data_IF_265144000673
#
_entry.id   IF_265144000673
#
_cell.length_a   1.000
_cell.length_b   1.000
_cell.length_c   1.000
_cell.angle_alpha   90.00
_cell.angle_beta   90.00
_cell.angle_gamma   90.00
#
_symmetry.space_group_name_H-M   'P 1'
#
loop_
_entity.id
_entity.type
_entity.pdbx_description
1 polymer ?
#
# COMPACT_ATOMS: atom_id res chain seq x y z
N UNK A 1 -23.71 72.59 12.77
CA UNK A 1 -24.00 71.53 11.75
C UNK A 1 -25.30 70.97 12.42
N UNK A 2 -26.28 70.74 11.67
CA UNK A 2 -27.49 69.68 12.17
C UNK A 2 -27.56 68.62 12.74
N UNK A 3 -27.77 68.34 13.62
CA UNK A 3 -27.46 66.91 14.11
C UNK A 3 -27.97 65.48 13.25
N UNK A 4 -27.63 64.51 12.62
CA UNK A 4 -28.29 63.66 12.07
C UNK A 4 -29.34 63.45 12.95
N UNK A 5 -30.50 63.06 12.21
CA UNK A 5 -31.65 62.53 12.98
C UNK A 5 -31.33 61.33 14.05
N UNK A 6 -31.74 61.08 14.93
CA UNK A 6 -31.10 60.01 15.94
C UNK A 6 -31.97 58.55 15.00
N UNK A 7 -33.04 58.35 14.15
CA UNK A 7 -33.55 57.10 13.66
C UNK A 7 -32.50 57.00 12.64
N UNK A 8 -31.55 57.88 12.25
CA UNK A 8 -30.25 57.31 10.77
C UNK A 8 -29.12 56.49 11.60
N UNK A 9 -29.35 57.01 13.26
CA UNK A 9 -28.12 56.00 13.95
C UNK A 9 -28.53 54.87 14.31
N UNK A 10 -30.06 55.06 14.81
CA UNK A 10 -30.69 53.57 15.20
C UNK A 10 -30.58 52.67 13.94
N UNK A 11 -31.04 52.83 12.69
CA UNK A 11 -30.70 52.18 11.45
C UNK A 11 -29.67 52.15 11.34
N UNK A 12 -28.18 52.42 11.47
CA UNK A 12 -27.15 51.96 10.79
C UNK A 12 -26.49 51.02 11.38
N UNK A 13 -27.17 51.31 13.26
CA UNK A 13 -26.76 50.57 14.26
C UNK A 13 -27.12 48.86 14.10
N UNK A 14 -28.85 48.90 13.83
CA UNK A 14 -29.26 47.95 13.57
C UNK A 14 -28.63 46.80 12.05
N UNK A 15 -28.71 47.65 11.16
CA UNK A 15 -27.34 47.26 10.11
C UNK A 15 -26.38 46.57 10.23
N UNK A 16 -25.54 47.37 11.10
CA UNK A 16 -24.56 46.73 11.43
C UNK A 16 -24.63 45.24 12.20
N UNK A 17 -25.57 45.71 13.26
CA UNK A 17 -25.60 44.17 13.80
C UNK A 17 -26.45 42.93 13.56
N UNK A 18 -27.09 43.19 12.39
CA UNK A 18 -27.69 42.48 11.37
C UNK A 18 -26.72 41.85 10.61
N UNK A 19 -26.02 42.72 9.85
CA UNK A 19 -24.59 42.05 9.12
C UNK A 19 -23.62 41.23 9.70
N UNK A 20 -23.38 41.92 11.14
CA UNK A 20 -22.30 41.25 11.92
C UNK A 20 -22.81 39.85 12.72
N UNK A 21 -24.44 39.74 12.90
CA UNK A 21 -24.60 38.15 13.03
C UNK A 21 -25.00 37.43 11.84
N UNK A 22 -24.91 37.41 10.62
CA UNK A 22 -25.06 36.73 9.74
C UNK A 22 -23.55 36.71 9.04
N UNK A 23 -22.44 37.16 9.29
CA UNK A 23 -21.53 36.66 9.25
C UNK A 23 -20.96 35.84 9.95
N UNK A 24 -21.04 35.96 11.50
CA UNK A 24 -21.21 35.01 12.10
C UNK A 24 -22.12 33.60 11.95
N UNK A 25 -23.51 33.64 11.68
CA UNK A 25 -24.07 32.43 11.60
C UNK A 25 -23.53 31.85 10.12
N UNK A 26 -23.25 32.87 8.73
CA UNK A 26 -22.27 31.77 8.61
C UNK A 26 -20.80 31.28 8.39
N UNK A 27 -20.18 31.53 9.58
CA UNK A 27 -18.83 31.23 9.85
C UNK A 27 -19.05 30.03 10.59
N UNK A 28 -20.06 29.61 11.55
CA UNK A 28 -20.64 28.98 12.36
C UNK A 28 -21.10 27.34 11.50
N UNK A 29 -21.96 28.26 10.30
CA UNK A 29 -22.68 26.96 9.97
C UNK A 29 -22.20 26.52 8.84
N UNK A 30 -21.52 27.29 8.25
CA UNK A 30 -21.16 27.29 6.60
C UNK A 30 -19.66 27.44 6.53
N UNK A 31 -18.80 27.97 6.74
CA UNK A 31 -17.46 28.30 6.23
C UNK A 31 -16.54 27.10 7.10
N UNK A 32 -16.81 27.00 8.92
CA UNK A 32 -15.86 26.79 9.56
C UNK A 32 -16.44 24.90 9.45
N UNK A 33 -17.49 24.21 9.30
CA UNK A 33 -17.71 23.07 9.06
C UNK A 33 -16.98 22.65 7.24
N UNK A 34 -16.85 23.38 6.93
CA UNK A 34 -16.22 23.11 5.11
C UNK A 34 -14.49 22.74 5.85
N UNK A 35 -14.36 24.17 5.59
CA UNK A 35 -12.61 24.26 6.20
C UNK A 35 -12.04 23.53 6.78
N UNK A 36 -12.33 23.19 8.22
CA UNK A 36 -12.12 22.41 9.00
C UNK A 36 -11.89 21.06 9.07
N UNK A 37 -12.34 20.65 7.77
CA UNK A 37 -12.45 19.17 7.28
C UNK A 37 -11.65 18.52 7.07
N UNK A 38 -10.54 17.44 7.74
CA UNK A 38 -9.60 16.64 6.95
C UNK A 38 -9.71 16.85 5.84
N UNK A 39 -8.29 16.90 4.52
CA UNK A 39 -8.23 16.91 3.34
C UNK A 39 -7.57 15.60 3.23
N UNK A 40 -7.13 14.86 1.50
CA UNK A 40 -6.56 14.29 1.44
C UNK A 40 -4.91 15.27 0.26
N UNK A 41 -3.98 14.57 1.29
CA UNK A 41 -2.49 15.78 0.67
C UNK A 41 -2.29 14.59 -0.56
N UNK A 42 -2.39 14.54 -1.66
CA UNK A 42 -1.15 13.62 -2.58
C UNK A 42 0.02 14.34 -3.14
N UNK A 43 1.31 13.28 -2.50
CA UNK A 43 2.77 13.86 -3.19
C UNK A 43 3.30 12.73 -3.65
N UNK A 44 4.41 13.18 -4.32
CA UNK A 44 5.85 11.82 -4.72
C UNK A 44 6.77 12.72 -3.37
N UNK A 45 7.43 11.70 -3.27
CA UNK A 45 8.41 11.45 -1.81
C UNK A 45 10.05 10.68 -2.58
N UNK A 46 10.62 11.57 -2.59
CA UNK A 46 12.12 10.76 -2.62
C UNK A 46 12.51 9.95 -1.57
N UNK A 47 12.26 8.82 -1.64
CA UNK A 47 12.97 8.15 0.06
C UNK A 47 14.25 7.73 -0.08
N UNK A 48 14.57 8.36 0.75
CA UNK A 48 15.88 7.63 1.12
C UNK A 48 15.74 5.96 1.90
N UNK A 49 15.00 5.53 2.48
CA UNK A 49 15.13 4.09 2.84
C UNK A 49 13.52 3.56 2.59
N UNK A 50 13.72 2.83 2.07
CA UNK A 50 12.66 1.41 1.61
C UNK A 50 12.01 0.44 2.44
N UNK A 51 10.92 0.58 2.79
CA UNK A 51 10.59 -0.65 3.53
C UNK A 51 10.72 -2.04 2.79
N UNK A 52 11.16 -3.52 3.46
CA UNK A 52 11.57 -4.70 2.58
C UNK A 52 9.82 -4.95 3.27
N UNK A 53 9.50 -5.27 1.46
CA UNK A 53 7.74 -6.37 1.46
C UNK A 53 8.00 -7.61 2.01
N UNK A 54 7.53 -8.41 2.63
CA UNK A 54 6.58 -9.87 2.62
C UNK A 54 6.57 -10.22 1.47
N UNK A 55 6.71 -11.31 1.07
CA UNK A 55 6.61 -12.36 -0.32
C UNK A 55 6.17 -13.29 -0.31
N UNK A 56 4.69 -13.67 -0.79
CA UNK A 56 4.10 -14.78 -0.67
C UNK A 56 4.15 -15.52 -1.89
N UNK A 57 4.16 -17.24 -1.39
CA UNK A 57 4.44 -17.81 -2.95
C UNK A 57 3.15 -18.91 -2.38
N UNK A 58 2.89 -19.32 -3.74
CA UNK A 58 1.63 -20.27 -3.53
C UNK A 58 1.54 -21.01 -5.11
N UNK A 59 1.95 -22.20 -4.96
CA UNK A 59 1.59 -23.56 -6.09
C UNK A 59 0.38 -23.45 -6.04
N UNK A 60 -0.19 -23.51 -7.23
CA UNK A 60 -1.39 -24.11 -7.76
C UNK A 60 -1.49 -25.51 -7.92
N UNK A 61 -1.69 -26.06 -6.50
CA UNK A 61 -2.19 -27.54 -6.11
C UNK A 61 -3.25 -28.21 -6.79
N UNK A 62 -4.82 -27.46 -7.34
CA UNK A 62 -6.11 -27.80 -7.74
C UNK A 62 -6.04 -27.14 -9.13
N UNK A 63 -6.68 -27.76 -10.07
CA UNK A 63 -6.55 -26.90 -11.45
C UNK A 63 -8.50 -25.57 -10.80
N UNK A 64 -9.06 -25.44 -11.75
CA UNK A 64 -10.23 -24.93 -11.77
C UNK A 64 -11.47 -25.76 -11.14
N UNK A 65 -11.21 -26.84 -11.43
CA UNK A 65 -12.86 -27.88 -11.21
C UNK A 65 -12.09 -28.68 -9.93
N UNK A 66 -11.03 -28.13 -8.95
CA UNK A 66 -10.40 -28.74 -7.60
C UNK A 66 -10.00 -30.19 -8.18
N UNK A 67 -9.26 -30.33 -9.23
CA UNK A 67 -8.70 -31.63 -9.00
C UNK A 67 -7.18 -31.49 -9.29
N UNK A 68 -6.47 -32.57 -8.57
CA UNK A 68 -5.64 -32.36 -7.65
C UNK A 68 -4.33 -32.14 -9.31
N UNK A 69 -3.21 -31.30 -9.04
CA UNK A 69 -1.96 -31.06 -10.41
C UNK A 69 -0.99 -31.51 -10.15
N UNK A 70 -0.18 -32.32 -11.11
CA UNK A 70 0.65 -33.25 -10.80
C UNK A 70 2.47 -32.20 -10.02
N UNK A 71 1.86 -31.11 -9.47
CA UNK A 71 3.23 -30.36 -9.07
C UNK A 71 3.54 -30.32 -7.52
N UNK A 72 4.45 -30.58 -6.70
CA UNK A 72 5.30 -30.40 -5.43
C UNK A 72 6.08 -29.47 -5.82
N UNK A 73 6.30 -28.81 -4.46
CA UNK A 73 6.92 -28.09 -4.01
C UNK A 73 8.09 -28.49 -2.87
N UNK A 74 8.74 -27.69 -2.49
CA UNK A 74 9.93 -28.08 -1.74
C UNK A 74 10.48 -26.61 -1.13
N UNK A 75 10.89 -26.09 -0.14
CA UNK A 75 12.01 -25.38 -0.02
C UNK A 75 13.76 -25.57 -0.03
N UNK A 76 14.30 -24.84 -0.61
CA UNK A 76 15.59 -24.92 -1.45
C UNK A 76 16.11 -24.16 -0.12
N UNK A 77 16.60 -25.21 1.53
CA UNK A 77 17.20 -24.39 2.34
C UNK A 77 18.74 -24.16 2.32
N UNK A 78 19.20 -24.81 1.16
CA UNK A 78 21.10 -25.24 1.14
C UNK A 78 21.30 -24.29 0.01
N UNK A 79 21.99 -22.53 0.76
CA UNK A 79 22.72 -22.19 0.42
C UNK A 79 23.12 -21.32 -0.38
N UNK A 80 22.24 -20.53 -1.73
CA UNK A 80 22.29 -19.32 -2.40
C UNK A 80 20.99 -18.82 -2.10
N UNK A 81 20.26 -18.41 -0.81
CA UNK A 81 20.06 -17.10 -0.76
C UNK A 81 18.62 -17.22 -0.59
N UNK A 82 17.77 -17.20 0.55
CA UNK A 82 16.33 -16.64 0.75
C UNK A 82 16.15 -15.25 0.76
N UNK A 83 17.13 -14.57 0.75
CA UNK A 83 17.89 -13.09 0.44
C UNK A 83 19.23 -12.94 -0.36
N UNK A 84 19.49 -13.10 -1.51
CA UNK A 84 20.11 -12.66 -2.15
C UNK A 84 20.15 -11.23 -2.37
N UNK A 85 20.31 -10.16 -1.43
CA UNK A 85 21.02 -9.06 -1.62
C UNK A 85 22.18 -8.83 -2.36
N UNK A 86 22.25 -8.75 -3.70
CA UNK A 86 23.20 -8.51 -4.80
C UNK A 86 23.68 -6.81 -4.64
N UNK A 87 24.29 -6.89 -3.30
CA UNK A 87 25.28 -6.13 -2.94
C UNK A 87 26.63 -5.90 -3.92
N UNK A 88 27.06 -4.87 -4.51
CA UNK A 88 28.40 -4.43 -4.52
C UNK A 88 28.94 -4.21 -3.24
N UNK A 89 29.83 -4.93 -2.63
CA UNK A 89 30.54 -5.84 -1.56
C UNK A 89 29.86 -5.02 -0.46
N UNK A 90 29.50 -5.72 0.83
CA UNK A 90 30.45 -5.34 2.59
C UNK A 90 29.66 -6.87 3.48
N UNK A 91 30.73 -6.89 4.21
CA UNK A 91 30.54 -8.24 4.97
C UNK A 91 29.77 -7.64 6.27
N UNK A 92 28.73 -8.81 6.59
CA UNK A 92 28.17 -8.93 8.19
C UNK A 92 27.72 -9.72 8.67
N UNK A 93 27.86 -9.98 9.70
CA UNK A 93 27.87 -11.18 10.81
C UNK A 93 26.63 -11.27 11.91
N UNK A 94 25.80 -12.28 12.13
CA UNK A 94 24.69 -12.04 12.64
C UNK A 94 24.14 -11.44 13.58
N UNK A 95 22.86 -10.81 14.47
CA UNK A 95 22.29 -10.49 15.08
C UNK A 95 20.83 -10.74 15.44
N UNK A 96 20.23 -10.89 16.54
CA UNK A 96 19.14 -11.62 16.79
C UNK A 96 17.98 -10.55 16.96
N UNK A 97 16.08 -10.63 16.44
CA UNK A 97 15.35 -11.15 16.96
C UNK A 97 13.83 -10.84 16.13
N UNK A 98 13.30 -12.34 16.19
CA UNK A 98 12.48 -13.02 14.97
C UNK A 98 11.28 -12.00 14.61
N UNK A 99 10.69 -12.70 13.54
CA UNK A 99 11.10 -13.99 12.35
C UNK A 99 11.46 -12.76 11.34
N UNK A 100 13.09 -13.03 11.15
CA UNK A 100 13.11 -12.73 9.41
C UNK A 100 13.13 -14.26 8.86
N UNK A 101 13.08 -14.62 7.71
CA UNK A 101 12.86 -15.54 7.30
C UNK A 101 12.04 -16.06 6.03
N UNK A 102 11.85 -17.40 6.31
CA UNK A 102 10.63 -18.23 5.02
C UNK A 102 9.85 -18.86 5.91
N UNK A 103 8.89 -19.08 6.17
CA UNK A 103 7.29 -19.57 6.42
C UNK A 103 6.63 -20.04 6.10
N UNK A 104 5.81 -20.69 6.58
CA UNK A 104 4.63 -21.18 6.13
C UNK A 104 3.09 -21.22 6.92
N UNK A 105 2.09 -19.98 5.75
CA UNK A 105 1.27 -19.96 6.66
C UNK A 105 -0.22 -20.46 5.61
N UNK A 106 -0.88 -21.01 6.74
CA UNK A 106 -2.50 -21.63 6.02
C UNK A 106 -3.15 -20.55 5.85
N UNK A 107 -3.38 -20.73 4.98
CA UNK A 107 -4.82 -19.49 4.61
C UNK A 107 -6.01 -19.74 4.58
N UNK A 108 -7.19 -19.74 5.28
CA UNK A 108 -8.64 -20.36 5.22
C UNK A 108 -9.00 -19.21 4.64
N UNK A 109 -9.31 -19.33 3.90
CA UNK A 109 -11.02 -18.10 3.51
C UNK A 109 -11.94 -18.89 3.25
N UNK A 110 -13.40 -18.63 3.15
CA UNK A 110 -14.41 -19.75 2.35
C UNK A 110 -14.86 -20.11 1.46
N UNK A 111 -13.85 -19.64 0.42
CA UNK A 111 -13.71 -19.74 -0.49
C UNK A 111 -12.79 -21.24 -1.02
N UNK A 112 -11.79 -21.33 0.54
CA UNK A 112 -10.87 -22.66 0.58
C UNK A 112 -9.88 -22.64 1.09
N UNK A 113 -8.97 -23.74 1.72
CA UNK A 113 -7.84 -22.97 2.35
C UNK A 113 -6.45 -23.71 1.26
N UNK A 114 -5.35 -23.37 1.78
CA UNK A 114 -4.34 -23.40 1.04
C UNK A 114 -3.25 -22.81 2.21
N UNK A 115 -1.55 -23.29 1.89
CA UNK A 115 -0.55 -23.13 2.26
C UNK A 115 0.21 -21.99 1.47
N UNK A 116 0.62 -21.10 2.12
CA UNK A 116 1.51 -19.95 1.43
C UNK A 116 3.05 -20.26 2.49
N UNK A 117 3.99 -20.02 1.67
CA UNK A 117 5.01 -20.03 1.73
C UNK A 117 5.52 -18.32 1.95
N UNK A 118 6.01 -17.76 3.46
CA UNK A 118 5.88 -16.28 3.25
C UNK A 118 7.57 -16.15 3.44
N UNK A 119 8.12 -15.16 2.52
CA UNK A 119 9.66 -15.17 3.11
C UNK A 119 9.26 -13.12 3.16
N UNK A 120 9.51 -13.53 4.69
CA UNK A 120 9.44 -12.05 5.41
C UNK A 120 11.05 -11.92 5.70
N UNK A 121 11.35 -10.84 4.87
CA UNK A 121 12.75 -9.88 5.25
C UNK A 121 12.51 -8.72 6.00
N UNK A 122 11.54 -8.91 6.68
CA UNK A 122 11.81 -7.44 7.40
C UNK A 122 12.02 -7.35 8.73
N UNK A 123 12.74 -8.36 9.41
CA UNK A 123 13.70 -8.66 10.65
C UNK A 123 15.24 -8.41 10.25
N UNK A 124 15.64 -8.40 9.26
CA UNK A 124 16.79 -8.16 8.26
C UNK A 124 17.39 -6.80 8.28
N UNK A 125 16.46 -5.93 8.37
CA UNK A 125 16.82 -4.63 8.35
C UNK A 125 18.16 -3.97 7.91
N UNK A 126 18.37 -3.94 6.55
CA UNK A 126 19.32 -3.42 5.68
C UNK A 126 18.14 -2.10 5.38
N UNK A 127 18.18 -0.77 6.29
CA UNK A 127 17.88 0.39 5.67
C UNK A 127 18.49 0.52 4.16
N UNK A 128 17.37 0.39 3.00
CA UNK A 128 17.91 0.52 1.80
C UNK A 128 18.16 2.05 1.36
N UNK A 129 19.60 2.41 1.65
CA UNK A 129 20.11 3.70 1.32
C UNK A 129 20.44 3.76 0.00
N UNK A 130 19.96 3.02 -1.03
CA UNK A 130 19.82 2.69 -2.60
C UNK A 130 19.03 1.54 -3.18
N UNK A 131 17.54 1.67 -3.09
CA UNK A 131 16.16 0.90 -3.23
C UNK A 131 17.10 0.83 -5.29
N UNK A 132 17.32 1.61 -5.92
CA UNK A 132 17.70 1.15 -7.14
C UNK A 132 19.14 0.04 -7.71
N UNK A 133 18.11 -0.82 -8.19
CA UNK A 133 19.36 -1.86 -8.14
C UNK A 133 19.46 -2.98 -6.52
N UNK A 134 18.50 -2.91 -6.03
CA UNK A 134 18.88 -3.84 -4.92
C UNK A 134 17.55 -4.56 -5.42
N UNK A 135 17.16 -5.88 -4.96
CA UNK A 135 16.47 -6.86 -5.34
C UNK A 135 16.24 -8.14 -3.89
N UNK A 136 15.53 -9.10 -3.91
CA UNK A 136 15.05 -10.01 -3.26
C UNK A 136 14.55 -11.23 -4.70
N UNK A 137 15.56 -12.05 -4.28
CA UNK A 137 15.52 -13.29 -4.54
C UNK A 137 14.98 -14.12 -4.07
N UNK A 138 13.91 -15.24 -4.57
CA UNK A 138 13.24 -16.19 -3.69
C UNK A 138 14.02 -17.82 -4.89
N UNK A 139 14.13 -19.02 -4.21
CA UNK A 139 13.90 -20.01 -5.54
C UNK A 139 13.38 -21.14 -4.55
N UNK A 140 12.53 -21.74 -5.45
CA UNK A 140 11.50 -23.00 -4.87
C UNK A 140 12.30 -24.29 -5.66
N UNK A 141 11.94 -25.22 -5.11
CA UNK A 141 12.36 -27.14 -5.64
C UNK A 141 10.74 -27.27 -6.11
N UNK A 142 10.84 -27.30 -7.41
CA UNK A 142 9.35 -27.93 -7.70
C UNK A 142 10.00 -29.29 -8.82
N UNK A 143 9.03 -30.55 -8.40
CA UNK A 143 8.68 -32.01 -8.94
C UNK A 143 7.81 -32.11 -9.44
N UNK A 144 7.71 -32.41 -10.62
CA UNK A 144 6.33 -32.80 -11.53
C UNK A 144 5.83 -34.43 -11.26
N UNK A 145 4.64 -34.99 -11.24
CA UNK A 145 4.12 -36.36 -11.07
C UNK A 145 3.40 -36.64 -12.69
N UNK A 146 4.10 -37.44 -13.07
CA UNK A 146 3.43 -38.06 -14.76
C UNK A 146 2.17 -38.98 -14.49
N UNK A 147 2.11 -39.67 -13.44
CA UNK A 147 1.30 -40.58 -12.82
C UNK A 147 -0.18 -39.79 -12.65
N UNK A 148 -0.06 -38.52 -12.03
CA UNK A 148 -1.19 -37.48 -12.26
C UNK A 148 -1.73 -37.20 -13.30
N UNK A 149 -0.24 -36.68 -13.73
CA UNK A 149 -0.85 -35.68 -15.15
C UNK A 149 -1.91 -36.39 -16.08
N UNK A 150 -1.16 -37.80 -16.38
CA UNK A 150 -2.15 -38.38 -17.61
C UNK A 150 -4.02 -38.19 -16.88
N UNK A 151 -4.57 -38.13 -15.84
CA UNK A 151 -5.33 -37.83 -15.33
C UNK A 151 -5.98 -35.87 -15.21
N UNK A 152 -5.22 -35.22 -16.04
CA UNK A 152 -5.58 -33.74 -15.91
C UNK A 152 -4.69 -33.23 -17.81
N UNK A 153 -6.14 -32.89 -18.21
CA UNK A 153 -5.77 -32.61 -19.65
C UNK A 153 -5.17 -30.78 -20.16
N UNK A 154 -4.70 -30.41 -20.39
CA UNK A 154 -4.75 -28.95 -21.05
C UNK A 154 -3.96 -28.10 -19.89
N UNK A 155 -3.05 -28.33 -18.65
CA UNK A 155 -2.91 -27.98 -17.81
C UNK A 155 -1.16 -27.36 -17.71
N UNK A 156 -1.23 -25.79 -17.04
CA UNK A 156 0.04 -25.33 -17.16
C UNK A 156 0.29 -25.23 -15.31
N UNK A 157 1.03 -25.77 -14.78
CA UNK A 157 1.11 -25.18 -13.29
C UNK A 157 1.52 -23.52 -13.26
N UNK A 158 0.81 -23.58 -11.89
CA UNK A 158 1.36 -22.01 -12.04
C UNK A 158 1.67 -21.57 -10.80
N UNK A 159 2.14 -20.49 -10.46
CA UNK A 159 2.99 -20.38 -9.44
C UNK A 159 1.95 -18.78 -9.01
N UNK A 160 1.44 -18.47 -7.93
CA UNK A 160 0.38 -17.16 -7.33
C UNK A 160 1.48 -16.60 -6.58
N UNK A 161 2.42 -15.68 -6.50
CA UNK A 161 2.84 -14.54 -5.67
C UNK A 161 2.17 -13.45 -5.31
N UNK A 162 2.70 -13.01 -3.81
CA UNK A 162 1.86 -11.72 -3.41
C UNK A 162 3.02 -11.02 -2.79
N UNK A 163 3.04 -9.85 -3.37
CA UNK A 163 4.12 -8.64 -2.42
C UNK A 163 2.83 -8.03 -1.60
N UNK A 164 3.43 -7.92 -0.18
CA UNK A 164 3.04 -7.19 0.49
C UNK A 164 3.62 -6.31 1.77
N UNK A 165 3.01 -5.37 2.52
CA UNK A 165 3.62 -4.92 3.78
C UNK A 165 3.54 -6.11 4.87
N UNK A 166 4.57 -6.52 5.30
CA UNK A 166 5.40 -7.09 6.20
C UNK A 166 4.62 -6.87 7.68
N UNK A 167 3.73 -6.19 7.74
CA UNK A 167 3.27 -5.94 9.52
C UNK A 167 1.86 -6.80 9.17
N UNK A 168 1.45 -7.00 8.21
CA UNK A 168 0.29 -7.60 8.23
C UNK A 168 0.44 -9.09 7.82
N UNK A 169 -0.32 -9.91 8.35
CA UNK A 169 -0.33 -11.59 8.11
C UNK A 169 -1.26 -11.28 6.48
N UNK A 170 -0.40 -12.65 5.46
CA UNK A 170 -0.93 -12.87 3.99
C UNK A 170 -2.39 -12.76 3.98
N UNK A 171 -3.51 -14.08 5.26
CA UNK A 171 -4.59 -13.78 4.74
C UNK A 171 -5.36 -12.92 5.24
N UNK A 172 -4.93 -11.62 6.12
CA UNK A 172 -5.55 -10.46 6.26
C UNK A 172 -5.69 -9.36 4.65
N UNK A 173 -4.63 -9.39 4.19
CA UNK A 173 -4.61 -8.79 3.46
C UNK A 173 -4.93 -9.23 2.06
N UNK A 174 -4.82 -10.48 1.86
CA UNK A 174 -6.37 -11.07 0.81
C UNK A 174 -7.44 -11.17 1.26
N UNK A 175 -7.76 -10.99 2.29
CA UNK A 175 -9.24 -10.78 2.70
C UNK A 175 -9.92 -9.52 2.93
N UNK A 176 -9.02 -8.54 3.01
CA UNK A 176 -9.16 -7.22 2.96
C UNK A 176 -9.04 -6.65 1.18
N UNK A 177 -8.81 -7.40 0.19
CA UNK A 177 -8.43 -6.99 -0.62
C UNK A 177 -7.43 -6.26 -1.49
N UNK A 178 -6.70 -6.00 -0.22
CA UNK A 178 -4.97 -5.20 -0.32
C UNK A 178 -4.26 -4.96 -1.40
N UNK A 179 -3.86 -6.72 -1.55
CA UNK A 179 -3.63 -6.87 -2.90
C UNK A 179 -3.65 -8.42 -3.53
N UNK A 180 -3.83 -7.86 -4.92
CA UNK A 180 -4.15 -9.11 -6.27
C UNK A 180 -2.62 -9.81 -6.45
N UNK A 181 -2.89 -11.16 -6.76
CA UNK A 181 -1.71 -12.54 -6.39
C UNK A 181 -1.41 -12.17 -8.44
N UNK A 182 -0.66 -11.95 -8.64
CA UNK A 182 0.04 -12.71 -9.85
C UNK A 182 0.12 -13.98 -9.58
N UNK A 183 -0.11 -14.38 -11.20
CA UNK A 183 -0.02 -15.60 -11.66
C UNK A 183 1.30 -15.61 -12.61
N UNK A 184 2.61 -16.60 -11.83
CA UNK A 184 3.11 -17.03 -13.77
C UNK A 184 3.18 -18.40 -13.83
N UNK A 185 4.03 -18.88 -14.60
CA UNK A 185 4.13 -20.17 -14.89
C UNK A 185 5.15 -20.65 -13.89
N UNK A 186 4.82 -21.88 -13.24
CA UNK A 186 5.39 -22.71 -12.16
C UNK A 186 7.34 -22.96 -12.82
N UNK A 187 7.76 -23.31 -13.50
CA UNK A 187 9.03 -23.75 -14.11
C UNK A 187 9.69 -22.87 -14.82
N UNK A 188 9.76 -21.36 -14.00
CA UNK A 188 10.17 -20.68 -14.62
C UNK A 188 11.38 -19.62 -14.38
N UNK A 189 12.08 -18.90 -14.57
CA UNK A 189 12.51 -17.79 -13.91
C UNK A 189 12.10 -16.40 -14.50
N UNK A 190 11.57 -16.05 -13.28
CA UNK A 190 11.06 -14.62 -13.40
C UNK A 190 11.89 -13.29 -12.85
N UNK A 191 11.49 -12.36 -12.76
CA UNK A 191 12.45 -11.12 -13.04
C UNK A 191 11.03 -9.98 -12.51
N UNK A 192 10.95 -9.13 -11.54
CA UNK A 192 9.53 -8.61 -11.18
C UNK A 192 10.31 -7.17 -11.10
N UNK A 193 9.56 -5.77 -11.54
CA UNK A 193 10.24 -4.38 -11.07
C UNK A 193 8.92 -4.29 -9.92
N UNK A 194 9.29 -4.11 -9.15
CA UNK A 194 8.37 -3.28 -7.70
C UNK A 194 8.71 -1.80 -7.50
N UNK A 195 7.40 -1.40 -7.60
CA UNK A 195 7.05 0.33 -6.97
C UNK A 195 6.16 -0.01 -6.00
N UNK A 196 6.09 1.24 -5.29
CA UNK A 196 5.59 1.66 -3.80
C UNK A 196 4.70 2.78 -3.44
N UNK A 197 3.64 2.81 -3.12
CA UNK A 197 2.53 4.01 -2.76
C UNK A 197 2.51 3.76 -1.07
N UNK A 198 2.27 4.65 -0.11
CA UNK A 198 2.16 4.95 0.77
C UNK A 198 1.05 5.78 1.14
N UNK A 199 -0.03 5.10 2.00
CA UNK A 199 -1.15 5.95 2.66
C UNK A 199 -0.79 6.09 3.97
N UNK A 200 -0.92 7.33 4.63
CA UNK A 200 -1.16 7.62 5.97
C UNK A 200 -2.36 8.32 6.87
N UNK A 201 -3.11 8.03 7.32
CA UNK A 201 -4.57 8.79 7.21
C UNK A 201 -4.51 9.28 9.33
N UNK A 202 -4.00 9.94 9.58
CA UNK A 202 -3.44 10.59 11.28
C UNK A 202 -4.37 11.07 11.65
N UNK A 203 -5.58 11.65 10.94
CA UNK A 203 -7.06 12.35 11.29
C UNK A 203 -8.49 11.20 10.46
N UNK A 204 -7.95 10.68 10.19
CA UNK A 204 -9.16 8.90 10.21
C UNK A 204 -10.13 9.73 9.11
N UNK A 205 -9.62 10.10 8.27
CA UNK A 205 -10.49 10.19 6.97
C UNK A 205 -11.28 9.07 6.29
N UNK A 206 -9.96 8.16 5.95
CA UNK A 206 -10.97 6.38 5.74
C UNK A 206 -11.43 5.93 6.84
N UNK A 207 -12.23 5.67 6.47
CA UNK A 207 -12.88 4.29 7.15
C UNK A 207 -13.40 2.96 6.40
N UNK A 208 -13.32 1.97 7.17
CA UNK A 208 -12.96 0.70 6.56
C UNK A 208 -14.96 0.54 6.73
N UNK A 209 -15.28 -0.23 5.07
CA UNK A 209 -16.89 -0.37 5.29
C UNK A 209 -17.23 -1.16 6.22
N UNK A 210 -18.48 -0.67 6.22
CA UNK A 210 -19.60 -1.08 7.32
C UNK A 210 -19.20 -2.91 7.48
N UNK A 211 -18.91 -3.67 6.24
CA UNK A 211 -19.14 -4.98 6.24
C UNK A 211 -17.73 -5.26 5.82
N UNK A 212 -17.10 -4.59 6.14
CA UNK A 212 -15.71 -5.21 6.52
C UNK A 212 -15.63 -6.11 6.88
N UNK A 213 -14.98 -7.67 7.04
CA UNK A 213 -14.14 -8.03 7.96
C UNK A 213 -13.72 -7.59 8.89
N UNK A 214 -13.76 -8.31 10.51
CA UNK A 214 -13.02 -7.69 11.72
C UNK A 214 -11.51 -7.75 12.13
N UNK A 215 -10.97 -8.73 11.13
CA UNK A 215 -9.89 -8.49 10.43
C UNK A 215 -9.09 -7.39 9.97
N UNK A 216 -9.91 -6.83 8.54
CA UNK A 216 -9.87 -5.71 8.12
C UNK A 216 -9.73 -4.28 9.00
N UNK A 217 -11.02 -4.42 9.45
CA UNK A 217 -10.76 -3.42 10.51
C UNK A 217 -9.66 -2.45 11.31
N UNK A 218 -9.88 -3.93 12.64
CA UNK A 218 -8.32 -3.63 13.21
C UNK A 218 -6.57 -3.00 12.67
N UNK A 219 -6.95 -3.64 10.90
CA UNK A 219 -5.64 -3.88 10.13
C UNK A 219 -5.76 -2.32 9.69
N UNK A 220 -6.71 -1.98 9.06
CA UNK A 220 -6.75 -0.45 8.71
C UNK A 220 -6.68 0.71 9.49
N UNK A 221 -7.16 0.25 11.06
CA UNK A 221 -7.07 1.42 12.30
C UNK A 221 -5.55 1.57 12.98
N UNK A 222 -5.48 0.26 12.87
CA UNK A 222 -3.30 0.65 13.08
C UNK A 222 -2.41 0.86 12.56
N UNK A 223 -2.33 0.68 11.18
CA UNK A 223 -1.35 0.57 10.56
C UNK A 223 -1.70 2.16 9.60
N UNK A 224 -3.35 2.45 8.88
CA UNK A 224 -3.03 3.48 8.49
C UNK A 224 -2.95 4.73 9.46
N UNK A 225 -3.17 4.19 10.55
CA UNK A 225 -3.30 5.96 11.36
C UNK A 225 -1.68 6.13 12.32
N UNK A 226 -0.80 5.34 11.75
CA UNK A 226 0.40 5.67 11.95
C UNK A 226 1.34 6.40 11.03
N UNK A 227 1.80 7.84 11.89
CA UNK A 227 2.32 8.63 10.98
C UNK A 227 3.49 8.53 10.93
N UNK A 228 4.30 7.59 11.20
CA UNK A 228 5.46 7.14 10.69
C UNK A 228 5.68 6.26 10.66
N UNK A 229 5.28 5.12 9.78
CA UNK A 229 5.17 3.75 9.61
C UNK A 229 3.54 4.44 8.63
N UNK A 230 3.92 4.51 7.22
CA UNK A 230 2.33 4.76 6.63
C UNK A 230 2.63 3.66 5.83
N UNK A 231 0.87 2.40 5.81
CA UNK A 231 1.07 1.50 5.21
C UNK A 231 1.38 1.73 3.58
N UNK A 232 2.44 0.48 3.38
CA UNK A 232 2.69 0.64 2.25
C UNK A 232 2.38 -0.60 1.61
N UNK A 233 1.84 -0.10 -0.27
CA UNK A 233 1.28 -0.63 -1.42
C UNK A 233 2.39 -1.10 -2.32
N UNK A 234 2.32 -2.49 -2.58
CA UNK A 234 3.75 -2.76 -3.22
C UNK A 234 3.16 -3.22 -4.39
N UNK A 235 3.38 -2.63 -5.51
CA UNK A 235 2.89 -3.01 -7.18
C UNK A 235 3.70 -3.23 -7.80
N UNK A 236 3.92 -4.85 -8.36
CA UNK A 236 4.91 -5.48 -9.51
C UNK A 236 4.63 -5.47 -10.38
N UNK A 237 5.15 -5.72 -11.39
CA UNK A 237 5.48 -6.02 -12.78
C UNK A 237 5.94 -6.99 -13.36
N UNK A 238 5.64 -7.90 -13.71
CA UNK A 238 6.53 -8.48 -14.62
C UNK A 238 7.44 -8.18 -15.82
N UNK A 239 8.97 -8.48 -15.37
CA UNK A 239 9.95 -7.74 -16.79
C UNK A 239 10.51 -8.62 -17.71
N UNK A 240 10.68 -9.75 -17.19
CA UNK A 240 11.34 -11.28 -17.69
C UNK A 240 10.35 -12.27 -17.02
N UNK A 241 10.53 -13.42 -17.71
CA UNK A 241 10.03 -14.42 -17.98
C UNK A 241 10.93 -15.28 -18.60
N UNK A 242 11.44 -16.74 -18.41
CA UNK A 242 12.05 -18.00 -18.83
C UNK A 242 12.22 -18.93 -18.21
N UNK A 243 11.88 -20.05 -19.50
CA UNK A 243 11.63 -21.52 -18.71
C UNK A 243 12.80 -21.89 -18.30
N UNK A 244 12.68 -22.26 -16.92
CA UNK A 244 14.21 -22.93 -16.26
C UNK A 244 14.46 -23.78 -16.53
N UNK A 245 13.87 -25.02 -17.29
CA UNK A 245 14.09 -26.15 -17.77
C UNK A 245 13.58 -26.42 -19.53
N UNK A 246 13.24 -26.86 -20.37
CA UNK A 246 13.43 -27.33 -21.83
C UNK A 246 11.92 -27.74 -22.14
N UNK A 247 11.92 -28.73 -20.97
CA UNK A 247 10.90 -29.61 -20.90
C UNK A 247 10.81 -30.49 -19.49
N UNK A 248 9.91 -29.57 -18.67
CA UNK A 248 9.67 -29.98 -17.60
C UNK A 248 8.80 -31.23 -16.97
N UNK A 249 7.97 -31.56 -17.95
CA UNK A 249 7.29 -32.93 -18.07
C UNK A 249 8.43 -34.08 -17.94
N UNK A 250 9.70 -33.89 -18.51
CA UNK A 250 10.59 -34.82 -18.57
C UNK A 250 11.71 -34.78 -17.69
N UNK A 251 12.08 -33.48 -17.51
CA UNK A 251 13.04 -33.31 -16.70
C UNK A 251 12.84 -32.86 -15.00
N UNK A 252 11.62 -33.09 -14.45
CA UNK A 252 11.25 -32.84 -13.16
C UNK A 252 10.66 -33.86 -12.65
N UNK A 253 9.99 -35.02 -13.62
CA UNK A 253 9.40 -36.29 -13.25
C UNK A 253 9.84 -37.24 -12.40
N UNK A 254 9.31 -37.07 -10.85
CA UNK A 254 9.75 -37.95 -9.84
C UNK A 254 9.11 -39.66 -10.18
N UNK A 255 8.36 -39.83 -11.37
CA UNK A 255 8.12 -41.26 -11.76
C UNK A 255 8.85 -41.63 -12.32
N UNK A 256 9.90 -40.88 -13.14
CA UNK A 256 10.52 -41.39 -14.11
C UNK A 256 12.16 -41.25 -13.33
N UNK A 257 12.55 -40.12 -12.46
CA UNK A 257 13.89 -39.90 -11.45
C UNK A 257 12.86 -39.49 -10.34
N UNK A 258 13.39 -40.64 -9.11
CA UNK A 258 12.41 -40.15 -7.57
C UNK A 258 13.53 -38.89 -7.47
N UNK A 259 14.29 -38.55 -7.35
CA UNK A 259 15.24 -37.51 -7.30
C UNK A 259 15.60 -36.29 -8.11
N UNK A 260 14.65 -36.48 -8.86
CA UNK A 260 14.30 -35.14 -10.23
C UNK A 260 13.85 -34.27 -9.31
N UNK A 261 14.05 -32.44 -9.42
CA UNK A 261 13.75 -31.72 -8.70
C UNK A 261 14.26 -30.55 -10.02
N UNK A 262 13.40 -29.52 -10.34
CA UNK A 262 13.83 -27.94 -10.87
C UNK A 262 14.00 -26.88 -9.97
N UNK A 263 14.65 -26.10 -10.09
CA UNK A 263 14.89 -24.89 -9.47
C UNK A 263 13.86 -24.34 -10.46
N UNK A 264 12.85 -23.04 -9.58
CA UNK A 264 12.16 -21.88 -10.35
C UNK A 264 13.18 -20.53 -9.19
N UNK A 265 13.12 -19.42 -9.61
CA UNK A 265 13.41 -18.33 -9.48
C UNK A 265 12.89 -17.43 -9.36
N UNK A 266 12.34 -16.35 -8.28
CA UNK A 266 11.77 -15.23 -8.45
C UNK A 266 12.79 -14.06 -8.22
N UNK A 267 13.32 -13.24 -8.87
CA UNK A 267 13.60 -11.68 -8.30
C UNK A 267 13.00 -10.71 -8.34
N UNK A 268 13.10 -9.65 -7.33
CA UNK A 268 11.79 -8.76 -7.31
C UNK A 268 13.06 -7.76 -7.30
N UNK A 269 12.84 -6.50 -8.27
CA UNK A 269 14.06 -5.55 -7.81
C UNK A 269 13.46 -4.29 -7.97
N UNK A 270 13.92 -2.76 -7.22
CA UNK A 270 13.04 -1.84 -7.03
C UNK A 270 12.78 -0.91 -8.45
N UNK A 271 12.39 -0.85 -8.90
CA UNK A 271 12.26 0.09 -10.25
C UNK A 271 12.22 1.71 -9.79
N UNK A 272 12.28 2.06 -9.13
CA UNK A 272 12.22 3.36 -8.58
C UNK A 272 12.40 3.84 -7.09
N UNK A 273 12.99 4.85 -6.38
CA UNK A 273 12.91 5.49 -5.42
C UNK A 273 11.78 6.75 -4.89
N UNK A 274 10.86 7.34 -6.19
CA UNK A 274 10.00 7.62 -5.62
C UNK A 274 8.68 7.26 -5.13
N UNK A 275 7.93 7.40 -4.35
CA UNK A 275 7.23 6.89 -3.53
C UNK A 275 5.57 7.78 -3.98
N UNK A 276 4.59 7.23 -4.28
CA UNK A 276 3.65 8.15 -4.31
C UNK A 276 3.03 7.91 -2.67
N UNK A 277 2.51 9.28 -2.22
CA UNK A 277 2.67 9.26 -0.97
C UNK A 277 0.77 10.03 -0.74
N UNK A 278 0.31 9.58 -0.07
CA UNK A 278 -1.07 9.89 0.25
C UNK A 278 -0.98 10.03 1.70
N UNK A 279 -1.44 11.57 2.45
CA UNK A 279 -1.38 11.66 3.63
C UNK A 279 -2.60 12.94 3.82
N UNK A 280 -3.36 12.27 4.99
CA UNK A 280 -4.57 13.04 5.43
C UNK A 280 -4.05 14.46 6.08
N UNK A 281 -4.17 15.33 5.81
CA UNK A 281 -3.23 16.92 6.24
C UNK A 281 -4.72 18.00 7.16
N UNK A 282 -5.07 18.48 8.20
CA UNK A 282 -5.75 19.11 9.05
C UNK A 282 -6.05 19.72 8.27
N UNK A 283 -7.50 20.24 7.94
CA UNK A 283 -8.34 21.12 7.85
C UNK A 283 -7.64 22.74 8.15
N UNK A 284 -8.30 23.72 7.65
CA UNK A 284 -8.05 25.39 7.91
C UNK A 284 -8.34 24.87 9.40
N UNK A 285 -7.42 25.66 10.16
CA UNK A 285 -7.64 25.89 12.03
C UNK A 285 -8.59 27.25 11.87
N UNK A 286 -9.63 26.63 12.42
CA UNK A 286 -10.68 28.24 12.92
C UNK A 286 -10.30 29.33 13.50
N UNK A 287 -9.53 29.60 13.78
CA UNK A 287 -8.11 30.99 13.90
C UNK A 287 -8.22 31.15 12.75
N UNK A 288 -7.58 30.96 11.63
CA UNK A 288 -6.84 31.12 10.09
C UNK A 288 -8.28 31.30 9.22
N UNK A 289 -9.32 30.37 9.58
CA UNK A 289 -10.96 30.67 8.74
C UNK A 289 -11.62 32.27 9.27
N UNK A 290 -11.33 32.60 10.75
CA UNK A 290 -11.90 33.90 11.58
C UNK A 290 -10.74 34.79 10.73
N UNK A 291 -9.73 34.76 10.75
CA UNK A 291 -8.63 35.75 10.23
C UNK A 291 -8.68 36.27 8.93
N UNK A 292 -8.96 35.28 8.25
CA UNK A 292 -9.18 35.11 6.50
C UNK A 292 -10.32 35.96 5.91
N UNK A 293 -11.37 35.47 6.94
CA UNK A 293 -12.62 36.33 6.58
C UNK A 293 -12.78 37.49 7.05
N UNK A 294 -12.34 37.65 8.57
CA UNK A 294 -11.79 38.84 8.92
C UNK A 294 -11.34 40.07 7.90
N UNK A 295 -10.16 39.56 7.46
CA UNK A 295 -9.23 39.84 6.64
C UNK A 295 -10.22 40.50 5.06
N UNK A 296 -11.26 39.37 4.79
CA UNK A 296 -12.23 39.85 3.44
C UNK A 296 -12.81 41.05 4.59
N UNK A 297 -13.92 41.17 5.26
CA UNK A 297 -14.58 42.20 5.50
C UNK A 297 -13.80 43.36 5.77
N UNK A 298 -12.60 43.41 6.30
CA UNK A 298 -11.85 44.66 6.38
C UNK A 298 -11.66 45.46 5.19
N UNK A 299 -11.04 43.98 4.34
CA UNK A 299 -11.07 44.69 2.61
C UNK A 299 -12.30 45.40 1.71
N UNK A 300 -13.39 44.76 2.29
CA UNK A 300 -14.83 45.57 1.48
C UNK A 300 -15.46 46.54 2.14
N UNK A 301 -14.88 46.72 3.58
CA UNK A 301 -14.99 47.99 4.53
C UNK A 301 -14.02 49.17 4.05
N UNK A 302 -12.75 48.91 4.01
CA UNK A 302 -11.28 50.09 3.13
C UNK A 302 -11.96 50.30 1.88
N UNK A 303 -12.35 49.23 0.60
CA UNK A 303 -12.94 49.50 -0.59
C UNK A 303 -14.06 50.49 -0.02
N UNK A 304 -15.15 50.26 0.19
CA UNK A 304 -16.73 51.11 0.22
C UNK A 304 -16.24 52.58 0.51
N UNK A 305 -15.05 52.49 2.23
CA UNK A 305 -14.65 53.62 2.38
C UNK A 305 -14.34 54.50 1.41
N UNK A 306 -12.94 53.90 0.74
CA UNK A 306 -12.10 54.31 -0.16
C UNK A 306 -12.79 54.67 -1.48
N UNK A 307 -14.23 53.96 -2.19
CA UNK A 307 -15.13 54.33 -3.25
C UNK A 307 -15.85 56.15 -2.47
N UNK A 308 -16.45 55.94 -1.62
CA UNK A 308 -17.02 57.04 -1.03
C UNK A 308 -16.72 58.14 -0.83
N UNK A 309 -15.03 58.04 -0.59
CA UNK A 309 -14.35 59.58 -0.31
C UNK A 309 -13.71 59.65 -1.96
N UNK A 310 -13.12 59.10 -2.65
CA UNK A 310 -12.72 59.22 -4.24
C UNK A 310 -13.63 59.23 -4.94
N UNK A 311 -14.47 58.36 -4.77
CA UNK A 311 -15.38 58.01 -6.33
C UNK A 311 -16.66 58.88 -6.05
N UNK A 312 -17.22 59.20 -5.10
CA UNK A 312 -18.36 59.80 -4.48
C UNK A 312 -18.19 61.46 -3.80
N UNK A 313 -17.10 62.14 -3.85
CA UNK A 313 -16.71 63.08 -3.29
C UNK A 313 -16.22 64.07 -4.53
#
# INVERSE_FOLDING_TARGET
MPRPPRWKNVVNITAALASFLITICYLLFSAIPTYNRPTWASGVEFVTEVPVPAIAFVIQHNNINGMPLPVNYTYLSNGQLATSFTYTSFDVHNGVDAPGGVYQELIELPWGNFTAIVANSSAIQPVLTSPLGSGIAVGLGLTFNSTTAANVTGYVPQLLMAVFDARMPIYATLECGLIQPLAVAAFTDSTFLISMSQIADSHGITRPPAEAPASCLETYEHLISDPRRPLTFFDTSLTQSSSSVSNYTAECDVEVDPDAFCRSSATFAWGTQFVRKQTSIPGRSKQEIWIDCGAIVGAVQFFAWFAMVFLHG
#
